data_IF_292578434443
#
_entry.id   IF_292578434443
#
_cell.length_a   1.000
_cell.length_b   1.000
_cell.length_c   1.000
_cell.angle_alpha   90.00
_cell.angle_beta   90.00
_cell.angle_gamma   90.00
#
_symmetry.space_group_name_H-M   'P 1'
#
loop_
_entity.id
_entity.type
_entity.pdbx_description
1 polymer ?
#
# COMPACT_ATOMS: atom_id res chain seq x y z
N UNK A 1 -25.57 5.58 2.48
CA UNK A 1 -24.45 5.09 2.74
C UNK A 1 -24.08 4.30 3.81
N UNK A 2 -24.28 5.15 5.23
CA UNK A 2 -24.21 3.79 6.39
C UNK A 2 -25.25 2.42 6.48
N UNK A 3 -26.28 2.80 5.98
CA UNK A 3 -27.21 1.79 5.93
C UNK A 3 -26.54 0.71 4.63
N UNK A 4 -26.08 0.78 4.21
CA UNK A 4 -26.01 -0.17 3.16
C UNK A 4 -24.45 -0.85 3.33
N UNK A 5 -23.93 0.19 4.26
CA UNK A 5 -22.62 -0.84 5.10
C UNK A 5 -22.37 -1.45 6.40
N UNK A 6 -23.66 -1.39 6.81
CA UNK A 6 -24.33 -1.25 8.27
C UNK A 6 -25.73 -1.23 8.50
N UNK A 7 -26.67 -3.09 7.96
CA UNK A 7 -27.90 -3.18 7.75
C UNK A 7 -27.78 -3.80 9.10
N UNK A 8 -26.96 -4.03 10.11
CA UNK A 8 -27.34 -4.83 11.61
C UNK A 8 -27.10 -6.37 11.04
N UNK A 9 -27.05 -6.60 10.05
CA UNK A 9 -26.58 -7.84 8.97
C UNK A 9 -25.68 -8.23 8.69
N UNK A 10 -24.19 -7.07 8.26
CA UNK A 10 -22.87 -7.46 7.77
C UNK A 10 -22.87 -5.83 7.06
N UNK A 11 -24.14 -5.10 6.41
CA UNK A 11 -24.00 -4.90 5.66
C UNK A 11 -24.65 -5.16 3.86
N UNK A 12 -24.28 -4.69 2.43
CA UNK A 12 -24.39 -4.78 1.07
C UNK A 12 -23.21 -5.39 0.49
N UNK A 13 -22.51 -4.25 0.93
CA UNK A 13 -20.98 -3.65 0.01
C UNK A 13 -19.86 -3.53 1.12
N UNK A 14 -18.43 -3.80 1.31
CA UNK A 14 -17.12 -3.88 1.94
C UNK A 14 -17.09 -2.28 2.32
N UNK A 15 -16.28 -2.26 2.75
CA UNK A 15 -15.84 -0.96 3.60
C UNK A 15 -14.51 -1.05 2.88
N UNK A 16 -14.05 -0.15 2.30
CA UNK A 16 -12.42 0.03 1.72
C UNK A 16 -11.59 0.70 2.36
N UNK A 17 -10.57 0.72 2.96
CA UNK A 17 -9.98 1.29 3.85
C UNK A 17 -8.47 1.78 2.97
N UNK A 18 -8.05 2.70 2.66
CA UNK A 18 -6.79 3.54 1.85
C UNK A 18 -5.72 3.65 2.86
N UNK A 19 -5.59 2.75 4.26
CA UNK A 19 -4.20 2.79 5.12
C UNK A 19 -4.13 1.52 5.95
N UNK A 20 -3.17 0.57 5.25
CA UNK A 20 -3.20 -0.92 6.31
C UNK A 20 -3.27 -0.56 7.40
N UNK A 21 -2.71 0.53 8.31
CA UNK A 21 -2.64 0.42 9.99
C UNK A 21 -4.13 0.83 10.70
N UNK A 22 -5.17 1.14 9.78
CA UNK A 22 -6.09 2.01 10.19
C UNK A 22 -7.51 0.35 9.31
N UNK A 23 -7.20 -0.32 8.79
CA UNK A 23 -7.90 -1.26 8.15
C UNK A 23 -7.43 -2.49 9.04
N UNK A 24 -6.44 -3.38 9.29
CA UNK A 24 -6.49 -3.82 10.44
C UNK A 24 -6.79 -3.58 11.70
N UNK A 25 -6.78 -2.37 12.05
CA UNK A 25 -7.30 -1.77 13.67
C UNK A 25 -9.07 -2.12 13.63
N UNK A 26 -9.50 -2.20 12.38
CA UNK A 26 -11.08 -1.58 12.04
C UNK A 26 -11.33 -3.03 11.90
N UNK A 27 -10.75 -3.77 11.39
CA UNK A 27 -11.07 -5.86 10.95
C UNK A 27 -11.14 -6.42 12.42
N UNK A 28 -10.56 -6.15 13.60
CA UNK A 28 -10.27 -6.57 14.75
C UNK A 28 -11.54 -5.67 15.75
N UNK A 29 -11.88 -4.57 15.83
CA UNK A 29 -13.13 -3.48 16.55
C UNK A 29 -14.09 -3.84 16.21
N UNK A 30 -14.53 -4.17 14.37
CA UNK A 30 -15.34 -4.72 14.10
C UNK A 30 -16.16 -6.00 14.03
N UNK A 31 -14.67 -6.83 13.87
CA UNK A 31 -14.83 -8.59 14.71
C UNK A 31 -15.68 -9.00 13.40
N UNK A 32 -15.57 -8.92 12.32
CA UNK A 32 -16.74 -9.32 11.37
C UNK A 32 -17.85 -8.37 11.40
N UNK A 33 -18.30 -7.70 12.18
CA UNK A 33 -19.83 -7.04 12.09
C UNK A 33 -19.79 -6.70 10.53
N UNK A 34 -18.80 -6.05 10.07
CA UNK A 34 -18.53 -5.17 8.71
C UNK A 34 -17.78 -6.24 7.77
N UNK A 35 -17.38 -5.84 6.62
CA UNK A 35 -16.16 -6.78 5.63
C UNK A 35 -15.54 -5.44 5.60
N UNK A 36 -14.32 -5.07 6.28
CA UNK A 36 -13.16 -3.75 6.18
C UNK A 36 -12.32 -4.91 5.49
N UNK A 37 -11.86 -4.13 3.84
CA UNK A 37 -10.75 -4.90 3.30
C UNK A 37 -10.15 -3.63 3.25
N UNK A 38 -8.62 -3.62 3.52
CA UNK A 38 -7.74 -3.21 2.85
C UNK A 38 -7.55 -2.82 1.23
N UNK A 39 -7.48 -1.63 0.78
CA UNK A 39 -7.45 -1.05 -0.18
C UNK A 39 -6.59 -2.05 -1.74
N UNK A 40 -5.08 -2.42 -1.08
CA UNK A 40 -4.62 -3.61 -1.97
C UNK A 40 -5.57 -4.82 -1.78
N UNK A 41 -6.12 -5.23 -1.01
CA UNK A 41 -6.98 -6.53 -1.06
C UNK A 41 -8.02 -6.65 -2.31
N UNK A 42 -8.64 -5.23 -1.93
CA UNK A 42 -9.65 -5.12 -3.20
C UNK A 42 -9.51 -4.72 -4.42
N UNK A 43 -8.09 -3.69 -4.47
CA UNK A 43 -7.50 -3.89 -5.58
C UNK A 43 -7.27 -5.20 -6.33
N UNK A 44 -6.54 -5.94 -5.68
CA UNK A 44 -6.13 -7.10 -6.46
C UNK A 44 -7.58 -7.54 -6.76
N UNK A 45 -8.24 -8.16 -5.88
CA UNK A 45 -9.32 -8.80 -6.49
C UNK A 45 -10.43 -8.26 -7.20
N UNK A 46 -10.93 -6.93 -7.09
CA UNK A 46 -11.94 -6.35 -7.41
C UNK A 46 -11.79 -5.21 -9.07
N UNK A 47 -10.52 -4.72 -8.56
CA UNK A 47 -9.95 -4.06 -9.88
C UNK A 47 -9.31 -4.75 -10.74
N UNK A 48 -8.16 -5.15 -10.53
CA UNK A 48 -7.08 -5.46 -11.44
C UNK A 48 -7.51 -6.75 -12.67
N UNK A 49 -8.74 -7.44 -12.20
CA UNK A 49 -8.73 -8.37 -13.63
C UNK A 49 -9.92 -7.21 -14.20
N UNK A 50 -10.16 -6.41 -14.15
CA UNK A 50 -11.24 -5.29 -14.80
C UNK A 50 -10.34 -4.04 -15.66
N UNK A 51 -9.29 -3.87 -14.78
CA UNK A 51 -8.32 -2.26 -15.12
C UNK A 51 -7.68 -3.33 -16.52
N UNK A 52 -7.31 -2.66 -17.61
CA UNK A 52 -6.02 -2.70 -18.62
C UNK A 52 -4.91 -2.41 -18.19
N UNK A 53 -4.10 -2.69 -18.02
CA UNK A 53 -2.72 -2.56 -17.29
C UNK A 53 -1.49 -1.88 -18.09
N UNK A 54 -0.82 -1.10 -18.58
CA UNK A 54 0.29 -0.88 -18.74
C UNK A 54 1.62 -0.68 -17.50
N UNK A 55 2.37 -1.22 -17.83
CA UNK A 55 3.37 -1.35 -16.80
C UNK A 55 4.56 -0.33 -16.71
N UNK A 56 4.91 0.11 -15.30
CA UNK A 56 6.24 0.68 -15.58
C UNK A 56 6.91 -0.06 -16.56
N UNK A 57 8.02 0.80 -16.93
CA UNK A 57 9.12 0.08 -17.28
C UNK A 57 10.20 0.19 -16.72
N UNK A 58 10.69 1.34 -15.24
CA UNK A 58 11.40 1.05 -14.49
C UNK A 58 11.15 0.06 -13.03
N UNK A 59 12.10 0.01 -12.47
CA UNK A 59 12.22 -0.31 -11.33
C UNK A 59 10.99 0.20 -10.08
N UNK A 60 10.29 -0.32 -9.41
CA UNK A 60 9.40 0.29 -8.52
C UNK A 60 9.84 -0.54 -7.16
N UNK A 61 10.31 0.47 -5.87
CA UNK A 61 10.58 -0.17 -4.77
C UNK A 61 9.27 -0.64 -3.85
N UNK A 62 9.02 -1.89 -3.19
CA UNK A 62 8.03 -2.06 -2.10
C UNK A 62 8.45 -2.13 -1.24
N UNK A 63 7.66 -1.51 0.06
CA UNK A 63 7.67 -1.05 1.51
C UNK A 63 6.45 -2.53 1.61
N UNK A 64 6.61 -3.72 2.29
CA UNK A 64 5.13 -4.11 2.99
C UNK A 64 5.14 -3.66 4.26
N UNK A 65 4.53 -2.96 4.71
CA UNK A 65 4.33 -2.23 5.80
C UNK A 65 4.05 -3.54 6.90
N UNK A 66 4.35 -3.25 8.29
CA UNK A 66 3.95 -4.35 9.57
C UNK A 66 2.61 -4.65 9.74
N UNK A 67 1.60 -3.85 9.54
CA UNK A 67 -0.21 -4.26 9.67
C UNK A 67 -0.11 -5.22 8.33
N UNK A 68 0.30 -4.96 6.70
CA UNK A 68 0.22 -6.27 5.76
C UNK A 68 0.51 -7.32 5.95
N UNK A 69 1.48 -7.35 6.72
CA UNK A 69 2.33 -8.82 7.39
C UNK A 69 1.41 -9.14 8.34
N UNK A 70 0.84 -8.47 9.45
CA UNK A 70 0.23 -8.93 10.60
C UNK A 70 -1.36 -9.65 9.71
N UNK A 71 -1.69 -9.12 9.26
CA UNK A 71 -2.89 -9.49 8.26
C UNK A 71 -2.71 -10.60 6.96
N UNK A 72 -1.60 -10.85 7.07
CA UNK A 72 -1.52 -12.25 6.24
C UNK A 72 -2.00 -11.87 4.57
N UNK A 73 -1.61 -10.43 3.73
CA UNK A 73 -2.34 -10.17 3.02
C UNK A 73 -1.17 -9.33 1.86
N UNK A 74 0.04 -9.67 2.28
CA UNK A 74 1.53 -9.57 1.43
C UNK A 74 1.12 -9.91 -0.05
N UNK A 75 0.99 -11.22 -0.16
CA UNK A 75 0.74 -11.88 -1.39
C UNK A 75 0.05 -11.17 -2.29
N UNK A 76 -1.47 -10.59 -1.64
CA UNK A 76 -1.99 -9.88 -2.66
C UNK A 76 -1.15 -8.28 -2.84
N UNK A 77 -0.17 -8.14 -1.79
CA UNK A 77 0.20 -6.61 -2.70
C UNK A 77 1.15 -6.42 -3.22
N UNK A 78 1.89 -7.76 -3.33
CA UNK A 78 3.21 -8.47 -4.37
C UNK A 78 2.39 -8.33 -5.38
N UNK A 79 1.58 -9.53 -5.95
CA UNK A 79 0.71 -9.58 -7.14
C UNK A 79 0.15 -8.45 -8.33
N UNK A 80 -0.52 -7.47 -6.94
CA UNK A 80 -0.87 -5.89 -7.42
C UNK A 80 0.30 -5.05 -7.76
N UNK A 81 1.28 -5.17 -6.90
CA UNK A 81 2.71 -3.99 -7.31
C UNK A 81 3.15 -5.04 -8.68
N UNK A 82 3.55 -5.87 -9.02
CA UNK A 82 3.69 -6.54 -9.86
C UNK A 82 3.16 -6.96 -11.25
N UNK A 83 1.76 -6.30 -11.08
CA UNK A 83 1.03 -6.26 -11.88
C UNK A 83 1.21 -4.77 -12.53
N UNK A 84 1.90 -3.97 -12.08
CA UNK A 84 2.07 -2.53 -12.78
C UNK A 84 3.72 -2.51 -12.87
N UNK A 85 4.32 -2.92 -12.33
CA UNK A 85 5.84 -2.56 -12.97
C UNK A 85 6.61 -3.93 -12.92
N UNK A 86 7.47 -3.52 -14.18
CA UNK A 86 7.96 -4.62 -14.78
C UNK A 86 9.29 -5.50 -13.66
N UNK A 87 9.62 -4.58 -13.03
CA UNK A 87 10.72 -4.72 -12.03
C UNK A 87 10.21 -4.26 -10.44
N UNK A 88 10.57 -4.81 -9.62
CA UNK A 88 9.78 -4.71 -8.23
C UNK A 88 10.76 -4.85 -7.24
N UNK A 89 11.44 -4.23 -6.20
CA UNK A 89 12.40 -4.01 -5.66
C UNK A 89 11.85 -4.20 -4.31
N UNK A 90 11.33 -5.23 -3.18
CA UNK A 90 10.89 -6.14 -2.08
C UNK A 90 12.21 -5.19 -0.95
N UNK A 91 11.39 -4.18 0.00
CA UNK A 91 12.37 -4.02 1.21
C UNK A 91 12.48 -5.27 2.37
N UNK A 92 13.43 -6.20 1.72
CA UNK A 92 12.89 -7.63 2.67
C UNK A 92 13.33 -7.10 4.03
N UNK A 93 14.97 -6.48 3.98
CA UNK A 93 15.46 -6.08 5.43
C UNK A 93 14.74 -5.28 6.29
N UNK A 94 13.49 -4.57 5.64
CA UNK A 94 13.00 -3.77 6.76
C UNK A 94 11.25 -4.43 6.57
N UNK A 95 11.21 -4.79 7.89
CA UNK A 95 9.88 -5.19 8.62
C UNK A 95 9.00 -3.90 8.73
N UNK A 96 9.65 -2.93 9.57
CA UNK A 96 9.25 -1.56 10.27
C UNK A 96 9.66 -0.35 9.22
N UNK A 97 9.01 0.98 8.94
CA UNK A 97 9.74 1.71 9.01
C UNK A 97 9.86 2.84 9.86
N UNK A 98 9.87 2.32 11.08
CA UNK A 98 9.82 3.18 12.55
C UNK A 98 8.93 4.44 12.55
N UNK A 99 8.42 4.86 12.11
CA UNK A 99 7.06 5.88 12.49
C UNK A 99 5.93 5.60 13.44
N UNK A 100 5.59 4.35 13.26
CA UNK A 100 5.11 3.89 14.47
C UNK A 100 3.69 4.29 14.55
N UNK A 101 2.56 4.89 13.90
CA UNK A 101 1.49 5.68 13.28
C UNK A 101 2.59 7.11 13.62
N UNK A 102 2.51 8.14 14.12
CA UNK A 102 2.76 9.40 14.32
C UNK A 102 3.82 9.92 14.92
N UNK A 103 4.58 8.56 15.69
CA UNK A 103 5.66 8.60 16.63
C UNK A 103 6.83 9.01 15.97
N UNK A 104 7.42 8.48 14.55
CA UNK A 104 8.51 9.31 13.74
C UNK A 104 8.28 11.04 13.73
N UNK A 105 7.41 11.35 13.91
CA UNK A 105 7.37 12.99 13.85
C UNK A 105 8.10 13.53 14.77
N UNK A 106 8.01 13.02 16.30
CA UNK A 106 8.49 13.27 17.38
C UNK A 106 9.85 12.91 17.69
N UNK A 107 10.19 11.55 17.28
CA UNK A 107 11.09 10.27 17.55
C UNK A 107 11.91 10.61 16.17
N UNK A 108 12.43 10.78 15.61
CA UNK A 108 12.96 10.77 13.92
C UNK A 108 14.00 9.89 14.37
N UNK A 109 14.56 9.29 15.16
CA UNK A 109 16.03 8.75 15.36
C UNK A 109 15.08 7.22 15.12
N UNK A 110 14.44 6.87 15.33
CA UNK A 110 13.60 5.44 14.90
C UNK A 110 13.35 5.39 13.67
N UNK A 111 12.61 6.41 13.08
CA UNK A 111 12.81 6.11 11.45
C UNK A 111 14.29 6.15 10.66
N UNK A 112 15.39 7.28 11.49
CA UNK A 112 16.54 7.11 10.66
C UNK A 112 16.96 5.40 11.03
N UNK A 113 16.85 5.00 12.55
CA UNK A 113 17.62 3.62 12.87
C UNK A 113 17.10 2.57 11.87
N UNK A 114 15.67 2.35 11.84
CA UNK A 114 14.61 1.82 11.03
C UNK A 114 15.14 1.35 9.38
N UNK A 115 15.10 2.74 8.61
CA UNK A 115 15.48 2.51 7.74
C UNK A 115 17.14 2.73 6.76
N UNK A 116 18.24 2.91 7.91
CA UNK A 116 19.80 2.66 7.89
C UNK A 116 20.07 1.89 7.02
N UNK A 117 19.56 1.06 6.33
CA UNK A 117 20.16 -0.33 5.66
C UNK A 117 19.27 0.41 4.42
N UNK A 118 18.63 0.41 3.93
CA UNK A 118 17.76 0.37 2.50
C UNK A 118 18.32 1.67 2.36
N UNK A 119 18.76 1.04 0.93
CA UNK A 119 19.52 0.90 -0.50
C UNK A 119 18.88 0.54 -1.57
N UNK A 120 18.17 1.78 -2.51
CA UNK A 120 17.83 1.36 -3.79
C UNK A 120 19.00 2.07 -4.80
N UNK A 121 18.78 0.85 -5.85
CA UNK A 121 19.30 1.31 -7.05
C UNK A 121 19.30 2.22 -7.50
N UNK A 122 20.34 3.28 -8.35
CA UNK A 122 20.45 4.70 -8.92
C UNK A 122 19.09 4.61 -9.82
N UNK A 123 18.64 4.04 -10.80
CA UNK A 123 17.16 3.65 -11.53
C UNK A 123 15.90 3.34 -11.12
N UNK A 124 16.27 3.38 -9.31
CA UNK A 124 14.55 3.20 -9.04
C UNK A 124 14.24 4.38 -8.14
N UNK A 125 13.55 5.14 -9.28
CA UNK A 125 12.99 6.52 -9.37
C UNK A 125 12.21 6.98 -8.11
N UNK A 126 10.98 5.52 -7.39
CA UNK A 126 9.89 5.76 -6.59
C UNK A 126 9.52 4.26 -6.11
N UNK A 127 9.04 4.77 -4.79
CA UNK A 127 8.54 3.31 -4.14
C UNK A 127 7.28 3.22 -3.91
N UNK A 128 6.46 2.61 -3.00
CA UNK A 128 5.06 2.59 -2.69
C UNK A 128 4.65 1.65 -1.41
N UNK A 129 3.99 2.16 -0.92
CA UNK A 129 3.57 1.70 0.42
C UNK A 129 2.14 1.71 0.15
N UNK A 130 1.20 1.22 1.58
CA UNK A 130 -0.25 1.17 1.41
C UNK A 130 -0.34 2.18 3.00
N UNK A 131 0.22 2.44 3.60
CA UNK A 131 -0.10 3.33 4.58
C UNK A 131 0.61 4.99 4.34
N UNK A 132 0.33 6.18 5.21
CA UNK A 132 0.55 7.17 4.29
C UNK A 132 2.02 7.77 5.00
N UNK A 133 1.84 6.87 7.00
CA UNK A 133 2.99 7.25 7.76
C UNK A 133 4.55 6.46 7.12
N UNK A 134 4.56 5.73 6.76
CA UNK A 134 5.37 4.35 5.73
C UNK A 134 5.86 5.12 4.68
N UNK A 135 5.28 5.87 3.92
CA UNK A 135 5.52 7.11 2.45
C UNK A 135 6.25 7.57 3.02
N UNK A 136 6.15 8.78 4.19
CA UNK A 136 6.67 9.69 4.46
C UNK A 136 7.90 9.35 4.94
N UNK A 137 7.88 8.35 6.06
CA UNK A 137 9.31 7.75 6.19
C UNK A 137 10.12 7.09 5.41
N UNK A 138 9.76 6.52 4.67
CA UNK A 138 10.74 6.17 3.39
C UNK A 138 10.93 7.43 2.37
N UNK A 139 10.20 7.79 2.21
CA UNK A 139 10.42 9.05 1.59
C UNK A 139 11.74 10.41 1.79
N UNK A 140 11.35 10.48 3.54
CA UNK A 140 12.39 11.19 4.09
C UNK A 140 13.79 10.51 4.02
N UNK A 141 14.12 9.37 4.09
CA UNK A 141 15.31 8.38 4.67
C UNK A 141 15.87 8.07 3.51
N UNK A 142 14.81 7.86 2.47
CA UNK A 142 15.80 7.31 0.85
C UNK A 142 15.90 8.57 -0.05
N UNK A 143 15.65 9.84 0.11
CA UNK A 143 15.33 10.53 -1.00
C UNK A 143 14.84 10.68 -2.10
N UNK A 144 13.37 8.99 -2.20
CA UNK A 144 13.05 8.91 -3.24
C UNK A 144 10.96 8.51 -3.20
N UNK A 145 10.41 9.50 -3.71
CA UNK A 145 9.24 9.83 -3.36
C UNK A 145 8.93 8.14 -3.22
N UNK A 146 8.06 8.08 -1.80
CA UNK A 146 6.86 7.34 -1.57
C UNK A 146 5.80 7.28 -1.64
N UNK A 147 4.67 6.89 -2.27
CA UNK A 147 3.23 6.92 -2.35
C UNK A 147 2.28 5.32 -2.47
N UNK A 148 1.09 5.79 -2.20
CA UNK A 148 0.16 4.82 -1.97
C UNK A 148 -0.05 3.79 -2.88
N UNK A 149 -0.04 3.07 -3.13
CA UNK A 149 -0.16 1.78 -4.05
C UNK A 149 -1.39 2.24 -4.81
N UNK A 150 -2.35 2.97 -4.59
CA UNK A 150 -3.63 3.24 -5.37
C UNK A 150 -3.18 4.18 -6.19
N UNK A 151 -2.11 4.64 -6.30
CA UNK A 151 -1.34 6.02 -7.48
C UNK A 151 -0.98 5.37 -8.52
N UNK A 152 0.48 4.25 -8.18
CA UNK A 152 1.03 2.98 -9.19
C UNK A 152 -0.43 2.46 -9.72
N UNK A 153 -1.53 1.90 -9.43
CA UNK A 153 -2.39 1.44 -10.12
C UNK A 153 -3.75 2.18 -10.83
N UNK A 154 -3.55 3.25 -10.47
CA UNK A 154 -4.15 4.30 -11.13
C UNK A 154 -3.79 4.94 -12.36
N UNK A 155 -1.76 4.90 -12.04
CA UNK A 155 -1.24 5.65 -12.88
C UNK A 155 -0.85 4.77 -14.18
N UNK A 156 -0.69 2.90 -13.60
CA UNK A 156 -0.65 1.69 -14.95
C UNK A 156 -1.76 1.47 -15.65
N UNK A 157 -3.33 2.64 -14.88
CA UNK A 157 -4.59 1.82 -15.79
C UNK A 157 -4.98 2.81 -16.40
N UNK A 158 -4.09 4.23 -17.01
CA UNK A 158 -4.46 5.52 -17.60
C UNK A 158 -4.42 4.93 -19.52
N UNK A 159 -5.06 4.92 -19.81
CA UNK A 159 -5.44 5.07 -21.39
C UNK A 159 -4.28 6.00 -21.94
N UNK A 160 -3.20 5.57 -22.15
CA UNK A 160 -2.50 6.31 -22.56
C UNK A 160 -3.68 6.66 -24.10
N UNK A 161 -3.63 7.96 -24.02
CA UNK A 161 -4.12 8.40 -25.22
C UNK A 161 -4.78 7.74 -26.56
N UNK A 162 -5.62 7.52 -26.49
CA UNK A 162 -7.00 6.86 -28.14
C UNK A 162 -6.80 7.61 -28.27
N UNK A 163 -6.24 8.75 -29.15
CA UNK A 163 -6.53 9.12 -30.51
C UNK A 163 -6.96 8.81 -31.00
N UNK A 164 -8.52 9.04 -30.83
CA UNK A 164 -9.60 8.25 -31.80
C UNK A 164 -9.55 9.14 -33.10
#
# INVERSE_FOLDING_TARGET
>A
LLKAADDGQGGFYPVIMDASTCSARMQKKLAGRLEVLDFHQFAHDALLPRLIITRKTGPVALHINCSVRTSASEDKLRRLTAACANEVIELTEVSCCGFAGDRGFVVPELNVHALRRVHLPENCREGVSTNRTCEIGLTAETGRPYRSIAYLLEECSRRENIVC
#
